data_IF_084096366342
#
_entry.id   IF_084096366342
#
_cell.length_a   1.000
_cell.length_b   1.000
_cell.length_c   1.000
_cell.angle_alpha   90.00
_cell.angle_beta   90.00
_cell.angle_gamma   90.00
#
_symmetry.space_group_name_H-M   'P 1'
#
loop_
_entity.id
_entity.type
_entity.pdbx_description
1 polymer ?
#
# COMPACT_ATOMS: atom_id res chain seq x y z
N UNK A 1 7.98 -12.69 -8.74
CA UNK A 1 8.02 -12.36 -7.15
C UNK A 1 8.43 -10.54 -7.52
N UNK A 2 7.58 -9.75 -6.57
CA UNK A 2 7.71 -7.98 -6.24
C UNK A 2 9.42 -8.21 -5.81
N UNK A 3 9.76 -6.91 -6.88
CA UNK A 3 10.47 -5.90 -6.44
C UNK A 3 10.45 -4.95 -5.99
N UNK A 4 10.55 -4.00 -4.85
CA UNK A 4 10.77 -3.16 -3.93
C UNK A 4 12.11 -1.94 -3.94
N UNK A 5 11.24 -1.06 -4.20
CA UNK A 5 12.68 0.01 -3.84
C UNK A 5 12.74 0.37 -2.60
N UNK A 6 13.61 0.58 -1.43
CA UNK A 6 13.26 1.29 -0.34
C UNK A 6 14.46 1.86 -0.12
N UNK A 7 14.41 3.01 0.80
CA UNK A 7 15.43 3.96 1.28
C UNK A 7 16.10 3.64 2.28
N UNK A 8 17.51 3.12 2.22
CA UNK A 8 18.52 2.64 3.52
C UNK A 8 18.25 3.78 4.69
N UNK A 9 18.21 5.00 3.95
CA UNK A 9 17.74 5.89 5.54
C UNK A 9 16.71 5.47 6.42
N UNK A 10 15.00 5.83 5.54
CA UNK A 10 14.62 4.93 5.89
C UNK A 10 14.54 4.21 6.81
N UNK A 11 15.15 2.77 6.20
CA UNK A 11 15.04 1.82 6.77
C UNK A 11 16.00 1.77 7.93
N UNK A 12 17.09 2.10 8.26
CA UNK A 12 18.31 2.90 9.34
C UNK A 12 17.50 3.27 10.18
N UNK A 13 16.62 4.55 9.80
CA UNK A 13 16.27 5.27 11.31
C UNK A 13 14.70 4.28 11.87
N UNK A 14 14.08 3.21 11.10
CA UNK A 14 13.48 3.03 11.42
C UNK A 14 13.85 1.62 12.25
N UNK A 15 15.07 1.33 11.65
CA UNK A 15 15.34 0.23 12.72
C UNK A 15 16.36 0.71 13.69
N UNK A 16 16.98 2.30 13.92
CA UNK A 16 17.34 2.39 14.38
C UNK A 16 18.79 2.03 14.86
N UNK A 17 19.51 1.41 13.58
CA UNK A 17 20.54 1.36 13.79
C UNK A 17 21.15 1.28 12.29
N UNK A 18 22.29 1.66 11.83
CA UNK A 18 23.30 2.08 10.86
C UNK A 18 23.88 0.66 10.35
N UNK A 19 23.96 0.05 8.77
CA UNK A 19 23.89 -0.69 8.19
C UNK A 19 25.20 -0.80 7.05
N UNK A 20 25.91 -1.54 7.24
CA UNK A 20 26.68 -1.83 6.11
C UNK A 20 26.14 -2.59 4.80
N UNK A 21 26.57 -2.57 3.62
CA UNK A 21 25.42 -3.65 2.54
C UNK A 21 25.93 -5.34 2.82
N UNK A 22 27.18 -5.38 3.36
CA UNK A 22 27.07 -6.63 3.77
C UNK A 22 26.10 -7.11 4.55
N UNK A 23 26.08 -6.21 5.88
CA UNK A 23 25.56 -6.32 6.93
C UNK A 23 23.77 -6.64 6.67
N UNK A 24 23.10 -6.01 5.70
CA UNK A 24 21.74 -5.65 5.59
C UNK A 24 21.83 -6.84 4.25
N UNK A 25 22.03 -7.50 3.63
CA UNK A 25 22.76 -8.42 2.19
C UNK A 25 21.86 -9.71 3.44
N UNK A 26 22.90 -9.82 5.11
CA UNK A 26 22.38 -10.96 5.62
C UNK A 26 21.28 -10.95 6.40
N UNK A 27 20.84 -9.40 6.68
CA UNK A 27 19.73 -9.50 7.51
C UNK A 27 18.29 -9.52 6.44
N UNK A 28 18.74 -9.62 5.02
CA UNK A 28 17.77 -9.33 4.31
C UNK A 28 17.29 -11.14 3.69
N UNK A 29 18.44 -11.83 4.08
CA UNK A 29 17.82 -13.33 4.23
C UNK A 29 16.97 -13.62 4.99
N UNK A 30 16.61 -12.94 6.12
CA UNK A 30 15.50 -13.37 7.32
C UNK A 30 14.02 -13.17 6.19
N UNK A 31 14.16 -12.03 5.73
CA UNK A 31 12.67 -11.68 4.50
C UNK A 31 12.61 -12.73 3.35
N UNK A 32 14.00 -13.51 3.05
CA UNK A 32 14.20 -14.16 1.91
C UNK A 32 14.33 -13.17 0.96
N UNK A 33 14.75 -11.54 1.03
CA UNK A 33 15.20 -10.44 0.34
C UNK A 33 16.46 -10.81 -0.63
N UNK A 34 16.57 -10.54 -1.78
CA UNK A 34 17.61 -10.38 -2.20
C UNK A 34 17.56 -9.06 -3.09
N UNK A 35 19.27 -8.33 -2.69
CA UNK A 35 19.44 -7.01 -3.24
C UNK A 35 19.90 -6.73 -4.57
N UNK A 36 19.31 -6.24 -5.66
CA UNK A 36 19.19 -6.80 -7.24
C UNK A 36 20.24 -5.53 -7.39
N UNK A 37 19.93 -4.16 -6.44
CA UNK A 37 20.95 -3.03 -7.13
C UNK A 37 20.42 -2.03 -5.88
N UNK A 38 21.93 -1.18 -5.80
CA UNK A 38 22.00 0.32 -4.82
C UNK A 38 22.28 1.42 -5.74
N UNK A 39 21.97 2.29 -5.80
CA UNK A 39 21.23 3.79 -6.36
C UNK A 39 21.32 5.07 -5.35
N UNK A 40 22.96 5.18 -4.53
CA UNK A 40 22.58 6.02 -3.74
C UNK A 40 21.93 5.28 -2.44
N UNK A 41 20.57 6.62 -2.24
CA UNK A 41 19.94 5.76 -0.91
C UNK A 41 19.06 4.53 -1.05
N UNK A 42 18.80 4.77 -2.28
CA UNK A 42 17.59 3.36 -3.04
C UNK A 42 17.80 2.18 -2.98
N UNK A 43 17.63 1.64 -3.12
CA UNK A 43 18.03 -0.29 -2.62
C UNK A 43 16.68 -0.91 -3.37
N UNK A 44 17.30 -1.25 -4.30
CA UNK A 44 16.07 -2.45 -4.69
C UNK A 44 16.22 -3.68 -4.20
N UNK A 45 15.07 -4.40 -3.55
CA UNK A 45 14.94 -5.49 -3.37
C UNK A 45 14.25 -6.63 -3.62
N UNK A 46 14.14 -7.52 -4.28
CA UNK A 46 13.23 -8.74 -4.66
C UNK A 46 12.88 -9.66 -3.77
N UNK A 47 11.75 -9.36 -2.82
CA UNK A 47 11.20 -10.55 -2.07
C UNK A 47 10.68 -11.87 -2.34
N UNK A 48 11.18 -13.03 -2.32
CA UNK A 48 10.99 -14.59 -2.33
C UNK A 48 9.95 -14.84 -2.60
N UNK A 49 9.22 -14.03 -1.10
CA UNK A 49 7.61 -14.74 -0.40
C UNK A 49 6.45 -14.39 -1.17
N UNK A 50 5.73 -14.49 -2.03
CA UNK A 50 4.53 -13.61 -2.47
C UNK A 50 3.77 -13.57 -1.84
N UNK A 51 3.66 -14.67 -0.13
CA UNK A 51 2.57 -14.65 0.37
C UNK A 51 2.75 -13.56 1.86
N UNK A 52 3.81 -13.27 2.03
CA UNK A 52 4.15 -11.99 2.54
C UNK A 52 3.92 -10.19 2.34
N UNK A 53 2.35 -9.94 1.77
CA UNK A 53 2.80 -8.99 1.31
C UNK A 53 3.18 -7.59 2.24
N UNK A 54 2.66 -8.04 3.49
CA UNK A 54 3.66 -7.09 4.99
C UNK A 54 4.51 -6.76 4.56
N UNK A 55 6.04 -7.66 3.71
CA UNK A 55 7.43 -6.95 3.34
C UNK A 55 7.61 -6.45 2.18
N UNK A 56 6.42 -6.19 1.57
CA UNK A 56 6.62 -5.09 0.49
C UNK A 56 6.51 -3.60 0.37
N UNK A 57 7.21 -3.12 1.83
CA UNK A 57 7.63 -1.97 2.26
C UNK A 57 8.62 -1.77 2.64
N UNK A 58 9.06 -0.56 2.82
CA UNK A 58 10.20 -0.28 3.97
C UNK A 58 10.12 -0.49 5.24
N UNK A 59 8.54 -0.21 5.53
CA UNK A 59 8.22 -0.19 7.27
C UNK A 59 7.83 -1.43 7.47
N UNK A 60 7.63 -2.68 6.82
CA UNK A 60 7.49 -3.96 6.71
C UNK A 60 8.64 -4.81 7.27
N UNK A 61 9.51 -4.66 5.94
CA UNK A 61 11.31 -5.05 6.39
C UNK A 61 11.56 -4.31 7.46
N UNK A 62 11.54 -3.46 8.12
CA UNK A 62 12.13 -2.84 8.99
C UNK A 62 11.39 -3.00 10.24
N UNK A 63 10.07 -4.00 10.65
CA UNK A 63 9.47 -4.12 11.61
C UNK A 63 10.06 -5.58 11.67
N UNK A 64 10.20 -6.66 10.58
CA UNK A 64 10.59 -7.96 10.67
C UNK A 64 12.03 -8.10 11.22
N UNK A 65 13.17 -6.56 10.50
CA UNK A 65 14.33 -6.94 11.40
C UNK A 65 14.47 -6.40 12.56
N UNK A 66 13.36 -5.53 13.21
CA UNK A 66 13.52 -5.14 14.60
C UNK A 66 13.58 -6.01 15.30
N UNK A 67 12.56 -7.05 15.05
CA UNK A 67 12.43 -8.39 15.73
C UNK A 67 13.97 -9.23 15.66
N UNK A 68 14.42 -9.07 14.30
CA UNK A 68 15.73 -10.32 14.99
C UNK A 68 16.45 -9.37 15.20
N UNK A 69 16.68 -8.31 15.51
CA UNK A 69 17.57 -7.36 16.26
C UNK A 69 17.65 -7.75 18.18
N UNK A 70 16.26 -8.30 18.15
CA UNK A 70 15.99 -8.37 19.56
C UNK A 70 14.84 -6.92 20.10
N UNK A 71 14.88 -6.06 19.34
CA UNK A 71 13.94 -4.61 19.43
C UNK A 71 12.74 -4.55 19.80
N UNK A 72 11.95 -5.11 18.73
CA UNK A 72 10.65 -6.03 18.89
C UNK A 72 9.95 -7.10 18.72
N UNK A 73 9.18 -7.58 19.47
CA UNK A 73 8.81 -9.12 19.34
C UNK A 73 7.36 -9.02 19.65
N UNK A 74 6.67 -10.22 18.86
CA UNK A 74 5.18 -10.32 18.73
C UNK A 74 4.48 -9.52 17.63
N UNK A 75 3.36 -9.73 17.88
CA UNK A 75 1.83 -9.22 16.81
C UNK A 75 1.86 -7.70 16.94
N UNK A 76 2.40 -6.86 16.45
CA UNK A 76 1.95 -5.23 16.97
C UNK A 76 0.32 -5.45 16.99
N UNK A 77 0.12 -4.44 18.56
CA UNK A 77 -1.05 -4.25 18.60
C UNK A 77 -2.03 -3.08 18.26
N UNK A 78 -3.08 -2.78 17.81
CA UNK A 78 -3.28 -1.16 17.43
C UNK A 78 -4.76 -0.75 18.22
N UNK A 79 -4.81 0.18 18.77
CA UNK A 79 -5.84 0.45 19.60
C UNK A 79 -6.89 0.87 18.59
N UNK A 80 -8.11 0.26 17.94
CA UNK A 80 -9.29 0.70 17.25
C UNK A 80 -10.16 1.22 18.23
N UNK A 81 -10.46 2.61 17.59
CA UNK A 81 -11.73 3.22 18.29
C UNK A 81 -13.08 3.14 17.23
N UNK A 82 -14.19 3.06 17.52
CA UNK A 82 -15.64 3.00 17.07
C UNK A 82 -15.65 4.67 16.03
N UNK A 83 -16.13 4.33 15.01
CA UNK A 83 -15.80 5.54 14.05
C UNK A 83 -17.22 6.13 13.83
N UNK A 84 -18.23 7.69 13.70
CA UNK A 84 -18.95 8.12 13.50
C UNK A 84 -19.08 7.94 12.04
N UNK A 85 -18.41 7.98 11.30
CA UNK A 85 -18.22 7.84 9.86
C UNK A 85 -18.28 6.32 9.30
N UNK A 86 -19.19 6.39 8.37
CA UNK A 86 -19.90 5.14 7.74
C UNK A 86 -19.72 5.00 6.09
N UNK A 87 -19.50 4.13 5.79
CA UNK A 87 -19.37 3.70 4.37
C UNK A 87 -21.18 2.64 4.45
N UNK A 88 -21.35 2.94 3.34
CA UNK A 88 -23.01 2.66 2.97
C UNK A 88 -22.20 1.73 1.83
N UNK A 89 -22.50 0.33 1.85
CA UNK A 89 -22.73 -0.45 0.76
C UNK A 89 -23.67 -1.12 0.44
N UNK A 90 -23.94 -0.78 -1.35
CA UNK A 90 -25.17 -1.18 -2.11
C UNK A 90 -25.25 -2.58 -2.36
N UNK A 91 -26.42 -3.27 -2.09
CA UNK A 91 -26.54 -4.78 -2.44
C UNK A 91 -26.18 -5.52 -3.61
N UNK A 92 -26.06 -4.34 -4.91
CA UNK A 92 -26.08 -5.22 -5.55
C UNK A 92 -24.45 -5.02 -6.00
N UNK A 93 -23.27 -4.88 -5.16
CA UNK A 93 -22.20 -5.66 -5.18
C UNK A 93 -21.81 -6.70 -4.81
N UNK A 94 -22.95 -7.68 -3.93
CA UNK A 94 -22.76 -8.85 -3.58
C UNK A 94 -22.34 -10.03 -4.62
N UNK A 95 -22.38 -9.51 -5.87
CA UNK A 95 -21.65 -10.79 -7.04
C UNK A 95 -20.14 -10.22 -7.93
N UNK A 96 -20.01 -8.77 -7.60
CA UNK A 96 -19.09 -7.91 -7.95
C UNK A 96 -17.56 -7.81 -7.39
N UNK A 97 -18.22 -6.80 -5.89
CA UNK A 97 -17.39 -7.27 -4.94
C UNK A 97 -18.01 -6.98 -3.57
N UNK A 98 -17.75 -8.08 -3.07
CA UNK A 98 -19.22 -8.57 -1.74
C UNK A 98 -18.24 -7.32 -0.19
N UNK A 99 -16.80 -7.99 -0.86
CA UNK A 99 -16.26 -7.02 0.75
C UNK A 99 -15.81 -5.95 0.52
N UNK A 100 -15.36 -4.77 1.35
CA UNK A 100 -14.98 -3.93 1.46
C UNK A 100 -14.67 -3.34 3.09
N UNK A 101 -13.08 -3.21 3.51
CA UNK A 101 -13.20 -2.60 4.07
C UNK A 101 -12.24 -1.14 4.18
N UNK A 102 -12.78 -0.50 5.38
CA UNK A 102 -12.32 1.14 5.79
C UNK A 102 -11.69 1.24 6.99
N UNK A 103 -10.94 2.41 7.39
CA UNK A 103 -10.28 2.85 8.39
C UNK A 103 -9.75 4.03 8.25
N UNK A 104 -10.12 4.85 9.53
CA UNK A 104 -9.80 6.09 9.41
C UNK A 104 -8.10 6.46 10.45
N UNK A 105 -7.30 6.73 9.88
CA UNK A 105 -5.54 6.92 10.63
C UNK A 105 -5.76 8.60 10.85
N UNK A 106 -5.88 9.03 12.09
CA UNK A 106 -5.70 10.38 12.83
C UNK A 106 -4.49 10.58 13.39
N UNK A 107 -3.89 12.23 13.09
CA UNK A 107 -2.48 12.62 13.19
C UNK A 107 -1.66 11.65 12.68
N UNK A 108 -1.69 11.84 11.63
CA UNK A 108 -0.43 11.01 10.78
C UNK A 108 0.87 12.06 10.22
N UNK A 109 1.99 12.65 10.32
CA UNK A 109 2.82 12.92 9.95
C UNK A 109 3.49 12.82 8.87
N UNK A 110 2.88 12.25 7.92
CA UNK A 110 3.66 11.95 6.13
C UNK A 110 4.65 12.98 5.93
N UNK A 111 5.77 12.46 5.22
CA UNK A 111 6.84 12.83 4.68
C UNK A 111 6.50 12.43 3.09
N UNK A 112 7.39 13.15 2.05
CA UNK A 112 7.80 12.85 0.72
C UNK A 112 7.80 11.38 0.76
N UNK A 113 8.65 10.77 1.42
CA UNK A 113 9.48 9.51 1.37
C UNK A 113 8.10 8.93 1.71
N UNK A 114 7.52 8.96 2.97
CA UNK A 114 6.74 8.10 3.37
C UNK A 114 5.00 8.31 2.38
N UNK A 115 4.61 9.11 1.80
CA UNK A 115 3.45 8.94 0.61
C UNK A 115 4.31 7.93 -0.45
N UNK A 116 5.68 8.38 -0.88
CA UNK A 116 6.31 7.56 -2.24
C UNK A 116 6.30 5.69 -1.11
N UNK A 117 6.39 5.08 -0.96
CA UNK A 117 6.66 4.14 0.19
C UNK A 117 5.07 3.49 0.03
N UNK A 118 3.68 4.69 0.53
CA UNK A 118 2.16 4.06 0.77
C UNK A 118 2.28 3.77 -0.90
N UNK A 119 1.96 4.78 -1.51
CA UNK A 119 1.80 4.40 -3.18
C UNK A 119 2.39 3.00 -3.85
N UNK A 120 3.71 2.73 -3.70
CA UNK A 120 4.38 1.79 -3.75
C UNK A 120 3.61 0.51 -3.57
N UNK A 121 3.05 0.31 -1.71
CA UNK A 121 2.88 -0.70 -1.45
C UNK A 121 1.47 -0.94 -2.25
N UNK A 122 0.67 0.53 -2.04
CA UNK A 122 -0.70 0.41 -2.48
C UNK A 122 -0.63 -0.82 -4.16
N UNK A 123 0.52 0.17 -4.83
CA UNK A 123 0.25 -1.16 -6.30
C UNK A 123 0.24 -2.19 -6.39
N UNK A 124 1.76 -2.27 -5.35
CA UNK A 124 2.28 -3.64 -5.27
C UNK A 124 1.04 -4.82 -4.50
N UNK A 125 0.43 -4.39 -3.43
CA UNK A 125 -0.42 -5.02 -3.31
C UNK A 125 -1.63 -5.37 -4.15
N UNK A 126 -2.02 -3.96 -5.11
CA UNK A 126 -3.46 -4.24 -5.96
C UNK A 126 -2.58 -5.17 -7.05
N UNK A 127 -1.52 -5.27 -7.81
CA UNK A 127 -1.31 -5.66 -8.90
C UNK A 127 -0.72 -7.31 -8.27
N UNK A 128 0.32 -7.60 -7.56
CA UNK A 128 0.27 -8.94 -7.09
C UNK A 128 -0.33 -9.83 -6.45
N UNK A 129 -0.57 -9.80 -5.28
CA UNK A 129 -1.79 -9.91 -3.76
C UNK A 129 -3.23 -9.84 -4.64
N UNK A 130 -3.55 -8.59 -5.24
CA UNK A 130 -4.76 -8.72 -5.88
C UNK A 130 -5.21 -8.81 -7.54
N UNK A 131 -4.06 -9.42 -7.70
CA UNK A 131 -3.89 -10.14 -9.51
C UNK A 131 -4.40 -8.78 -10.24
N UNK A 132 -3.70 -7.71 -10.00
CA UNK A 132 -4.43 -6.42 -11.07
C UNK A 132 -5.02 -6.07 -10.82
N UNK A 133 -5.57 -5.66 -9.70
CA UNK A 133 -6.79 -5.61 -8.78
C UNK A 133 -8.31 -6.27 -9.31
N UNK A 134 -8.34 -7.55 -9.97
CA UNK A 134 -9.14 -8.34 -9.74
C UNK A 134 -9.58 -9.30 -8.59
N UNK A 135 -8.71 -9.23 -7.50
CA UNK A 135 -9.47 -9.88 -6.28
C UNK A 135 -9.40 -8.99 -5.14
N UNK A 136 -8.52 -8.10 -5.17
CA UNK A 136 -8.21 -7.01 -3.74
C UNK A 136 -7.75 -5.59 -4.55
N UNK A 137 -8.51 -4.66 -4.35
CA UNK A 137 -7.85 -3.32 -4.32
C UNK A 137 -7.32 -2.72 -2.97
N UNK A 138 -6.44 -1.64 -2.92
CA UNK A 138 -6.49 -0.49 -1.93
C UNK A 138 -6.22 0.72 -2.11
N UNK A 139 -7.32 2.01 -1.80
CA UNK A 139 -6.72 2.93 -1.73
C UNK A 139 -6.42 3.55 -0.70
N UNK A 140 -5.53 4.49 -1.01
CA UNK A 140 -5.66 5.56 0.57
C UNK A 140 -5.83 6.80 -0.39
N UNK A 141 -6.62 7.61 0.99
CA UNK A 141 -7.13 9.10 0.07
C UNK A 141 -6.92 9.87 1.75
N UNK A 142 -6.87 11.02 1.46
CA UNK A 142 -7.06 12.22 2.42
C UNK A 142 -8.13 12.23 3.01
N UNK A 143 -8.54 11.82 4.45
CA UNK A 143 -10.04 11.93 4.99
C UNK A 143 -10.66 13.18 4.98
N UNK A 144 -9.48 14.43 4.74
CA UNK A 144 -10.42 15.72 5.59
C UNK A 144 -11.15 16.09 4.22
N UNK A 145 -10.41 15.66 2.97
CA UNK A 145 -11.11 15.57 1.59
C UNK A 145 -12.38 15.29 1.72
N UNK A 146 -12.93 14.13 2.25
CA UNK A 146 -14.11 13.04 1.79
C UNK A 146 -15.13 13.44 2.62
N UNK A 147 -16.75 13.53 2.13
CA UNK A 147 -17.69 14.12 2.76
C UNK A 147 -18.36 12.55 3.28
N UNK A 148 -18.83 12.71 3.93
CA UNK A 148 -19.19 11.39 4.79
C UNK A 148 -21.17 11.31 4.67
N UNK A 149 -21.21 10.48 4.76
CA UNK A 149 -21.27 8.89 4.38
C UNK A 149 -21.02 8.68 2.88
N UNK A 150 -19.89 7.68 2.78
CA UNK A 150 -19.20 7.27 1.52
C UNK A 150 -20.25 6.22 1.20
N UNK A 151 -20.63 5.88 -0.10
CA UNK A 151 -21.26 5.60 -0.69
C UNK A 151 -20.55 4.22 -1.43
N UNK A 152 -20.70 2.75 -1.44
CA UNK A 152 -20.09 2.17 -2.06
C UNK A 152 -20.88 1.26 -3.11
N UNK A 153 -21.20 1.93 -4.42
CA UNK A 153 -22.24 1.16 -5.26
C UNK A 153 -21.57 0.84 -6.59
N UNK A 154 -22.43 -0.06 -7.11
CA UNK A 154 -22.03 -0.55 -8.52
C UNK A 154 -22.71 0.70 -9.29
N UNK A 155 -22.03 1.19 -10.74
CA UNK A 155 -22.12 1.68 -11.65
C UNK A 155 -22.59 1.59 -12.77
N UNK A 156 -23.09 2.36 -13.65
CA UNK A 156 -23.63 2.38 -15.21
C UNK A 156 -22.40 2.28 -15.97
N UNK A 157 -21.56 2.08 -16.85
CA UNK A 157 -20.51 2.20 -17.56
C UNK A 157 -20.98 3.56 -18.11
N UNK A 158 -21.80 4.04 -18.46
CA UNK A 158 -22.05 4.79 -19.93
C UNK A 158 -22.96 5.97 -18.91
N UNK A 159 -23.78 6.31 -17.66
CA UNK A 159 -24.38 6.93 -17.25
C UNK A 159 -23.28 7.95 -16.18
N UNK A 160 -22.28 7.56 -15.68
CA UNK A 160 -21.45 8.17 -14.82
C UNK A 160 -20.61 8.63 -15.54
N UNK A 161 -19.71 9.48 -15.29
CA UNK A 161 -19.00 10.69 -15.73
C UNK A 161 -17.97 11.29 -14.71
N UNK A 162 -16.94 11.41 -14.62
CA UNK A 162 -15.69 12.12 -13.67
C UNK A 162 -14.39 12.70 -14.72
N UNK A 163 -13.87 13.73 -14.21
CA UNK A 163 -12.81 14.06 -14.87
C UNK A 163 -11.82 12.97 -13.99
N UNK A 164 -11.42 12.13 -14.95
CA UNK A 164 -9.52 11.20 -14.39
C UNK A 164 -9.08 12.03 -14.33
N UNK A 165 -7.93 11.78 -13.49
CA UNK A 165 -6.68 12.26 -12.95
C UNK A 165 -5.25 12.55 -14.37
N UNK A 166 -5.17 13.36 -14.78
CA UNK A 166 -4.28 13.77 -15.70
C UNK A 166 -5.44 14.05 -17.43
N UNK A 167 -6.27 14.22 -17.19
CA UNK A 167 -7.25 14.67 -18.39
C UNK A 167 -7.88 15.82 -17.61
N UNK A 168 -8.36 16.32 -18.79
CA UNK A 168 -9.03 17.50 -18.93
C UNK A 168 -10.57 17.76 -19.34
N UNK A 169 -11.15 16.75 -19.09
CA UNK A 169 -12.58 16.70 -19.60
C UNK A 169 -13.40 15.56 -18.76
N UNK A 170 -14.49 15.37 -18.56
CA UNK A 170 -15.31 14.72 -18.29
C UNK A 170 -15.47 13.32 -18.95
N UNK A 171 -15.37 12.32 -18.49
CA UNK A 171 -15.69 11.12 -19.31
C UNK A 171 -16.32 9.70 -19.12
N UNK A 172 -17.03 9.44 -19.76
CA UNK A 172 -17.93 8.03 -18.68
C UNK A 172 -16.80 6.80 -18.55
N UNK A 173 -17.28 5.99 -17.41
CA UNK A 173 -16.17 4.76 -17.38
C UNK A 173 -15.78 4.00 -18.36
N UNK A 174 -16.72 4.04 -19.20
CA UNK A 174 -16.94 3.31 -20.85
C UNK A 174 -15.61 3.64 -21.26
N UNK A 175 -15.88 5.16 -21.43
CA UNK A 175 -14.69 5.96 -22.37
C UNK A 175 -13.31 6.28 -21.91
N UNK A 176 -13.32 6.02 -19.72
CA UNK A 176 -12.00 5.44 -19.30
C UNK A 176 -11.58 4.16 -19.88
N UNK A 177 -12.07 3.86 -19.33
CA UNK A 177 -11.60 2.20 -19.88
C UNK A 177 -11.02 1.78 -21.52
N UNK A 178 -11.62 2.76 -22.53
CA UNK A 178 -11.23 3.25 -23.82
C UNK A 178 -9.56 3.50 -23.75
N UNK A 179 -9.47 4.84 -22.46
CA UNK A 179 -8.50 5.81 -23.37
C UNK A 179 -7.68 5.93 -22.12
N UNK A 180 -7.87 5.07 -21.18
CA UNK A 180 -6.49 5.27 -20.14
C UNK A 180 -5.63 4.08 -20.04
N UNK A 181 -4.60 4.19 -20.36
CA UNK A 181 -3.52 2.75 -20.64
C UNK A 181 -3.37 2.27 -18.81
#
# INVERSE_FOLDING_TARGET
MPTIEISKKDLEALCGKKFSVEELRELLLVVKGEIEAIEGDTIKVEIKDINRPDLWSTTGIARELRGELGKERGLVTYKVKPSQNKVIVDSNLERIRPLTVCAVIHNLHLTEEGIKQLIMLQEKLSENFGRERKEAAIGIYDADKIKWPIYYKAAEPDKMKFVPLDMDRALTLRQILQKHE
#
